data_IF_498421259096
#
_entry.id   IF_498421259096
#
_cell.length_a   1.000
_cell.length_b   1.000
_cell.length_c   1.000
_cell.angle_alpha   90.00
_cell.angle_beta   90.00
_cell.angle_gamma   90.00
#
_symmetry.space_group_name_H-M   'P 1'
#
loop_
_entity.id
_entity.type
_entity.pdbx_description
1 polymer ?
#
# COMPACT_ATOMS: atom_id res chain seq x y z
N UNK A 1 -3.75 17.21 -12.58
CA UNK A 1 -4.40 15.45 -12.05
C UNK A 1 -3.00 14.61 -11.91
N UNK A 2 -3.14 13.60 -11.06
CA UNK A 2 -2.42 12.69 -10.39
C UNK A 2 -1.39 12.26 -11.73
N UNK A 3 -0.67 11.59 -11.08
CA UNK A 3 0.23 11.17 -12.31
C UNK A 3 0.07 9.51 -12.71
N UNK A 4 0.03 8.82 -13.65
CA UNK A 4 -0.23 7.80 -13.48
C UNK A 4 0.60 6.18 -12.58
N UNK A 5 1.56 7.01 -12.20
CA UNK A 5 2.54 6.29 -11.10
C UNK A 5 1.93 6.42 -9.77
N UNK A 6 0.94 8.14 -9.23
CA UNK A 6 0.46 8.12 -8.43
C UNK A 6 -0.71 7.52 -7.95
N UNK A 7 -1.72 7.52 -9.46
CA UNK A 7 -2.92 6.84 -9.20
C UNK A 7 -2.41 5.03 -8.93
N UNK A 8 -1.46 4.40 -9.85
CA UNK A 8 -1.14 3.18 -9.53
C UNK A 8 -0.12 2.79 -8.00
N UNK A 9 -0.08 3.57 -7.49
CA UNK A 9 0.72 3.35 -6.19
C UNK A 9 -0.57 3.06 -5.45
N UNK A 10 -1.40 4.09 -5.41
CA UNK A 10 -2.66 4.21 -4.28
C UNK A 10 -3.70 3.03 -4.65
N UNK A 11 -3.85 3.17 -5.69
CA UNK A 11 -4.63 1.40 -6.01
C UNK A 11 -3.77 0.12 -5.80
N UNK A 12 -2.67 0.19 -5.69
CA UNK A 12 -1.86 -1.06 -5.26
C UNK A 12 -2.11 -1.24 -3.60
N UNK A 13 -1.70 -0.34 -3.10
CA UNK A 13 -1.75 0.07 -1.52
C UNK A 13 -3.10 -0.24 -1.09
N UNK A 14 -4.65 0.15 -1.29
CA UNK A 14 -6.04 0.14 -1.21
C UNK A 14 -6.28 -1.39 -1.35
N UNK A 15 -5.53 -2.37 -2.64
CA UNK A 15 -6.15 -3.62 -3.12
C UNK A 15 -5.27 -4.50 -1.46
N UNK A 16 -4.31 -4.32 -1.02
CA UNK A 16 -3.34 -4.77 -0.28
C UNK A 16 -3.71 -4.74 1.05
N UNK A 17 -4.41 -3.56 1.18
CA UNK A 17 -5.69 -3.24 2.63
C UNK A 17 -6.39 -3.88 2.74
N UNK A 18 -7.66 -3.94 1.54
CA UNK A 18 -8.79 -4.99 1.62
C UNK A 18 -8.32 -6.11 1.85
N UNK A 19 -7.48 -6.73 0.89
CA UNK A 19 -7.42 -8.35 0.81
C UNK A 19 -6.76 -8.59 2.39
N UNK A 20 -5.90 -7.88 3.39
CA UNK A 20 -5.51 -8.18 4.71
C UNK A 20 -6.94 -7.92 5.44
N UNK A 21 -8.11 -6.91 4.84
CA UNK A 21 -9.16 -6.85 5.70
C UNK A 21 -9.85 -7.74 5.80
N UNK A 22 -10.21 -8.29 4.42
CA UNK A 22 -10.99 -9.74 3.87
C UNK A 22 -10.63 -10.91 4.28
N UNK A 23 -9.14 -11.08 4.85
CA UNK A 23 -8.53 -12.27 4.88
C UNK A 23 -8.87 -12.05 6.74
N UNK A 24 -8.72 -10.96 7.10
CA UNK A 24 -8.78 -11.23 8.43
C UNK A 24 -10.72 -11.30 9.23
N UNK A 25 -11.67 -10.64 8.50
CA UNK A 25 -12.93 -10.94 8.19
C UNK A 25 -13.25 -12.71 8.26
N UNK A 26 -12.86 -13.10 7.23
CA UNK A 26 -13.36 -14.26 6.76
C UNK A 26 -12.22 -15.59 8.08
N UNK A 27 -11.65 -15.07 8.47
CA UNK A 27 -10.76 -15.85 9.67
C UNK A 27 -9.89 -16.72 9.08
N UNK A 28 -9.40 -16.08 7.86
CA UNK A 28 -8.34 -16.83 6.84
C UNK A 28 -7.70 -17.67 7.61
N UNK A 29 -6.11 -18.76 7.21
CA UNK A 29 -5.33 -19.32 7.69
C UNK A 29 -3.84 -18.01 8.43
N UNK A 30 -3.41 -18.25 9.18
CA UNK A 30 -2.42 -17.61 9.54
C UNK A 30 -1.64 -16.98 8.72
N UNK A 31 -0.83 -17.75 7.95
CA UNK A 31 -0.12 -17.57 7.13
C UNK A 31 -0.50 -16.83 5.58
N UNK A 32 -1.95 -16.88 5.64
CA UNK A 32 -2.32 -15.90 4.37
C UNK A 32 -2.55 -14.37 5.08
N UNK A 33 -3.62 -14.99 6.00
CA UNK A 33 -2.91 -12.95 6.84
C UNK A 33 -1.48 -12.31 6.98
N UNK A 34 -0.44 -13.32 7.45
CA UNK A 34 0.72 -12.55 7.25
C UNK A 34 1.13 -12.15 6.15
N UNK A 35 1.37 -13.03 5.23
CA UNK A 35 1.30 -12.55 3.58
C UNK A 35 0.86 -11.16 3.29
N UNK A 36 -0.32 -10.94 3.42
CA UNK A 36 -0.80 -9.89 3.46
C UNK A 36 -0.57 -8.66 4.20
N UNK A 37 -0.25 -9.16 5.56
CA UNK A 37 -0.04 -8.23 6.27
C UNK A 37 1.68 -7.93 5.69
N UNK A 38 2.55 -8.90 5.37
CA UNK A 38 3.72 -8.11 4.67
C UNK A 38 3.43 -6.89 3.43
N UNK A 39 2.80 -7.24 2.54
CA UNK A 39 2.25 -6.52 1.38
C UNK A 39 1.93 -5.27 1.62
N UNK A 40 1.11 -5.35 2.65
CA UNK A 40 0.72 -4.14 3.20
C UNK A 40 1.80 -3.43 3.77
N UNK A 41 2.81 -3.70 4.24
CA UNK A 41 3.91 -2.97 5.24
C UNK A 41 5.20 -2.80 4.10
N UNK A 42 4.86 -3.41 2.99
CA UNK A 42 5.64 -3.02 1.86
C UNK A 42 5.18 -2.05 1.27
N UNK A 43 3.70 -1.94 0.72
CA UNK A 43 3.10 -0.87 -0.28
C UNK A 43 2.81 0.74 1.17
N UNK A 44 3.11 0.05 2.13
CA UNK A 44 2.84 1.54 3.11
C UNK A 44 4.76 2.41 3.45
N UNK A 45 5.64 1.28 3.06
CA UNK A 45 6.81 2.03 2.87
C UNK A 45 6.89 2.76 1.40
N UNK A 46 6.52 2.15 0.15
CA UNK A 46 6.61 2.73 -0.96
C UNK A 46 5.91 4.28 -1.37
N UNK A 47 4.63 4.11 -0.53
CA UNK A 47 3.77 5.08 -0.40
C UNK A 47 4.33 6.31 0.16
N UNK A 48 4.86 6.16 1.61
CA UNK A 48 5.79 6.89 2.36
C UNK A 48 6.97 7.66 1.49
N UNK A 49 8.01 6.70 0.61
CA UNK A 49 9.11 7.09 -0.04
C UNK A 49 8.42 8.07 -1.01
N UNK A 50 7.54 7.56 -1.76
CA UNK A 50 6.57 8.43 -2.92
C UNK A 50 6.44 9.44 -2.48
N UNK A 51 5.92 10.06 -1.47
CA UNK A 51 5.66 11.13 -0.48
C UNK A 51 6.39 12.34 -0.79
N UNK A 52 7.63 11.78 0.21
CA UNK A 52 8.61 12.19 0.61
C UNK A 52 9.25 12.39 -1.08
N UNK A 53 9.66 11.98 -1.86
CA UNK A 53 9.90 12.46 -3.24
C UNK A 53 8.99 13.41 -3.89
N UNK A 54 7.82 13.63 -3.62
CA UNK A 54 7.07 14.53 -3.87
C UNK A 54 7.44 16.14 -3.73
N UNK A 55 7.37 15.82 -2.01
CA UNK A 55 8.01 16.74 -1.21
C UNK A 55 8.95 17.58 -1.36
N UNK A 56 10.20 17.16 -1.69
CA UNK A 56 11.10 17.06 -2.44
C UNK A 56 11.33 17.64 -3.58
N UNK A 57 10.62 17.69 -4.36
CA UNK A 57 10.20 18.36 -5.63
C UNK A 57 9.67 19.77 -5.54
N UNK A 58 8.98 19.97 -4.49
CA UNK A 58 8.12 20.87 -3.98
C UNK A 58 8.82 22.18 -3.29
N UNK A 59 9.67 21.84 -2.75
CA UNK A 59 10.87 22.60 -1.64
C UNK A 59 12.44 22.82 -2.61
N UNK A 60 12.38 22.63 -3.75
CA UNK A 60 13.01 23.07 -4.64
C UNK A 60 12.82 24.62 -5.25
#
# INVERSE_FOLDING_TARGET
MPSDETRRLLKLFGVAVTNLEDAIDHRAPMDEIMKWDQEVAERTRETIAFVERLRSRRIG
#
